data_IF_079929626086
#
_entry.id   IF_079929626086
#
_cell.length_a   1.000
_cell.length_b   1.000
_cell.length_c   1.000
_cell.angle_alpha   90.00
_cell.angle_beta   90.00
_cell.angle_gamma   90.00
#
_symmetry.space_group_name_H-M   'P 1'
#
loop_
_entity.id
_entity.type
_entity.pdbx_description
1 polymer ?
#
# COMPACT_ATOMS: atom_id res chain seq x y z
N UNK A 1 -2.80 10.93 -46.50
CA UNK A 1 -2.17 9.97 -46.12
C UNK A 1 -2.40 10.01 -45.30
N UNK A 2 -2.64 10.00 -45.58
CA UNK A 2 -2.40 9.17 -44.61
C UNK A 2 -1.67 8.66 -44.61
N UNK A 3 -0.74 8.94 -44.93
CA UNK A 3 0.36 8.73 -44.90
C UNK A 3 0.89 8.89 -44.05
N UNK A 4 0.97 9.97 -43.28
CA UNK A 4 1.33 10.29 -42.42
C UNK A 4 0.85 9.49 -41.31
N UNK A 5 -0.64 9.69 -41.02
CA UNK A 5 -1.21 9.47 -40.31
C UNK A 5 -0.56 7.97 -40.23
N UNK A 6 -0.37 7.06 -41.50
CA UNK A 6 -0.11 5.84 -41.25
C UNK A 6 1.71 5.63 -40.83
N UNK A 7 2.33 6.66 -40.59
CA UNK A 7 3.85 6.71 -40.57
C UNK A 7 3.81 6.79 -38.84
N UNK A 8 2.67 7.31 -38.65
CA UNK A 8 2.57 7.77 -37.23
C UNK A 8 2.02 6.58 -36.21
N UNK A 9 1.32 5.63 -37.11
CA UNK A 9 0.43 4.45 -36.37
C UNK A 9 1.48 3.25 -36.61
N UNK A 10 3.04 3.11 -37.84
CA UNK A 10 3.86 2.40 -37.38
C UNK A 10 5.10 2.45 -35.95
N UNK A 11 4.76 3.87 -35.76
CA UNK A 11 5.54 3.97 -34.57
C UNK A 11 5.16 3.57 -33.23
N UNK A 12 3.39 4.38 -33.73
CA UNK A 12 2.90 3.83 -32.18
C UNK A 12 2.87 1.88 -32.21
N UNK A 13 3.08 1.22 -33.11
CA UNK A 13 2.71 -0.35 -33.12
C UNK A 13 4.30 -0.30 -32.15
N UNK A 14 5.62 0.28 -32.84
CA UNK A 14 6.64 0.07 -31.32
C UNK A 14 6.60 0.42 -30.48
N UNK A 15 5.97 1.47 -30.14
CA UNK A 15 5.89 1.92 -29.13
C UNK A 15 4.95 1.52 -27.95
N UNK A 16 3.96 0.45 -28.92
CA UNK A 16 2.99 -0.40 -28.16
C UNK A 16 3.68 -1.72 -27.48
N UNK A 17 5.00 -2.03 -28.02
CA UNK A 17 5.70 -3.21 -27.72
C UNK A 17 6.35 -2.71 -26.33
N UNK A 18 6.65 -1.54 -26.34
CA UNK A 18 7.45 -1.04 -25.14
C UNK A 18 6.52 -0.53 -23.91
N UNK A 19 5.35 -0.19 -24.34
CA UNK A 19 4.18 0.35 -23.38
C UNK A 19 4.01 -0.52 -22.35
N UNK A 20 3.96 -2.16 -23.22
CA UNK A 20 3.86 -3.32 -22.45
C UNK A 20 4.93 -3.44 -21.41
N UNK A 21 5.89 -3.02 -21.42
CA UNK A 21 6.87 -2.93 -20.44
C UNK A 21 7.22 -1.90 -19.79
N UNK A 22 6.34 -0.86 -19.82
CA UNK A 22 6.30 0.35 -19.52
C UNK A 22 5.22 0.17 -17.94
N UNK A 23 3.81 -0.65 -18.55
CA UNK A 23 2.99 -0.79 -17.74
C UNK A 23 3.65 -1.22 -16.24
N UNK A 24 4.53 -2.52 -16.21
CA UNK A 24 5.15 -2.89 -15.13
C UNK A 24 6.09 -2.18 -14.13
N UNK A 25 6.02 -0.72 -14.81
CA UNK A 25 6.65 0.43 -13.74
C UNK A 25 5.59 0.03 -12.27
N UNK A 26 5.71 0.04 -11.48
CA UNK A 26 5.35 -0.14 -9.97
C UNK A 26 5.87 1.41 -9.15
N UNK A 27 4.15 1.87 -8.60
CA UNK A 27 4.08 3.04 -8.19
C UNK A 27 4.07 2.63 -6.49
N UNK A 28 4.76 3.88 -5.82
CA UNK A 28 4.83 3.85 -4.75
C UNK A 28 3.61 4.51 -4.08
N UNK A 29 3.15 4.32 -3.11
CA UNK A 29 2.27 5.28 -2.45
C UNK A 29 2.31 5.46 -0.95
N UNK A 30 2.24 6.13 -0.23
CA UNK A 30 2.53 6.56 0.86
C UNK A 30 2.22 6.06 2.51
N UNK A 31 2.21 4.76 2.15
CA UNK A 31 2.15 3.93 3.57
C UNK A 31 3.34 2.57 3.40
N UNK A 32 3.75 2.62 4.52
CA UNK A 32 4.66 1.26 4.70
C UNK A 32 3.96 0.45 5.83
N UNK A 33 3.39 -0.75 5.44
CA UNK A 33 3.60 -1.67 6.64
C UNK A 33 4.78 -2.68 6.72
N UNK A 34 4.68 -3.20 7.96
CA UNK A 34 5.59 -4.39 8.60
C UNK A 34 6.58 -3.59 7.96
N UNK A 35 7.22 -2.49 8.00
CA UNK A 35 8.68 -2.65 7.37
C UNK A 35 8.61 -1.79 6.12
N UNK A 36 7.56 -2.22 4.65
CA UNK A 36 7.35 -2.95 3.54
C UNK A 36 6.35 -1.18 2.74
N UNK A 37 7.36 -0.57 1.93
CA UNK A 37 6.70 0.06 0.64
C UNK A 37 5.30 -0.63 0.38
N UNK A 38 3.99 0.41 0.62
CA UNK A 38 2.52 -0.61 -0.51
C UNK A 38 2.97 0.16 -1.32
N UNK A 39 3.09 -0.57 -2.71
CA UNK A 39 3.10 0.11 -4.08
C UNK A 39 1.80 -0.66 -4.81
N UNK A 40 2.10 -0.46 -5.65
CA UNK A 40 0.86 -1.14 -7.39
C UNK A 40 0.91 -2.68 -7.28
N UNK A 41 2.01 -2.62 -6.98
CA UNK A 41 2.29 -4.26 -7.55
C UNK A 41 1.09 -5.30 -6.06
N UNK A 42 1.68 -4.54 -4.50
CA UNK A 42 1.14 -5.68 -3.26
C UNK A 42 -0.08 -4.89 -2.60
N UNK A 43 -0.28 -3.72 -3.03
CA UNK A 43 -1.88 -2.82 -3.20
C UNK A 43 -3.46 -4.23 -2.48
N UNK A 44 -2.97 -4.40 -3.31
CA UNK A 44 -4.68 -5.67 -3.50
C UNK A 44 -4.06 -6.83 -2.76
N UNK A 45 -3.20 -7.08 -2.07
CA UNK A 45 -3.07 -8.48 -1.47
C UNK A 45 -1.90 -7.85 -0.42
N UNK A 46 -1.35 -7.43 0.72
CA UNK A 46 -1.05 -7.47 1.41
C UNK A 46 0.04 -7.77 2.25
N UNK A 47 -0.82 -9.00 2.06
CA UNK A 47 -0.20 -10.40 3.30
C UNK A 47 1.10 -10.86 2.71
N UNK A 48 1.62 -10.61 1.39
CA UNK A 48 2.50 -11.02 0.62
C UNK A 48 3.76 -9.95 1.14
N UNK A 49 3.46 -9.25 2.20
CA UNK A 49 4.39 -8.47 2.93
C UNK A 49 4.81 -9.15 4.49
N UNK A 50 6.17 -9.56 4.42
CA UNK A 50 6.53 -10.18 5.82
C UNK A 50 6.09 -9.67 6.65
N UNK A 51 5.49 -10.41 7.68
CA UNK A 51 4.80 -9.47 9.26
C UNK A 51 3.95 -9.54 8.66
N UNK A 52 3.17 -9.76 7.85
CA UNK A 52 1.53 -9.41 7.93
C UNK A 52 0.59 -10.93 7.18
N UNK A 53 -0.29 -10.83 7.43
CA UNK A 53 -0.51 -12.44 8.24
C UNK A 53 -2.77 -11.66 7.93
N UNK A 54 -3.19 -12.64 7.19
CA UNK A 54 -4.72 -12.38 7.17
C UNK A 54 -4.87 -11.16 5.75
N UNK A 55 -6.28 -10.58 5.74
CA UNK A 55 -6.81 -10.26 4.69
C UNK A 55 -6.79 -9.22 4.58
N UNK A 56 -5.47 -8.23 4.41
CA UNK A 56 -4.75 -6.57 4.34
C UNK A 56 -5.14 -6.38 3.04
N UNK A 57 -5.45 -5.43 2.40
CA UNK A 57 -5.17 -4.18 1.16
C UNK A 57 -5.91 -2.76 1.26
N UNK A 58 -4.77 -2.43 0.13
CA UNK A 58 -5.07 -0.75 0.51
C UNK A 58 -5.51 -0.14 -1.31
N UNK A 59 -6.58 0.62 -1.20
CA UNK A 59 -7.39 0.98 -2.39
C UNK A 59 -6.64 2.88 -1.90
N UNK A 60 -5.98 3.00 -3.14
CA UNK A 60 -4.95 4.13 -3.53
C UNK A 60 -5.76 5.16 -3.82
N UNK A 61 -7.22 5.02 -4.77
CA UNK A 61 -8.38 5.71 -5.06
C UNK A 61 -8.96 6.80 -3.82
N UNK A 62 -9.57 6.03 -2.30
CA UNK A 62 -9.95 6.23 -1.79
C UNK A 62 -8.88 6.41 -0.39
N UNK A 63 -7.88 6.02 -0.71
CA UNK A 63 -6.61 5.59 0.48
C UNK A 63 -7.18 5.34 1.91
N UNK A 64 -7.59 4.10 1.35
CA UNK A 64 -8.24 3.41 2.71
C UNK A 64 -7.91 1.81 2.59
N UNK A 65 -7.33 1.64 3.97
CA UNK A 65 -6.60 0.78 4.70
C UNK A 65 -7.39 -0.12 4.87
N UNK A 66 -7.81 -1.45 4.59
CA UNK A 66 -8.88 -2.59 4.71
C UNK A 66 -8.15 -3.62 5.49
N UNK A 67 -8.17 -3.60 6.62
CA UNK A 67 -8.10 -4.95 7.71
C UNK A 67 -8.86 -5.70 8.26
N UNK A 68 -8.82 -7.19 8.09
CA UNK A 68 -9.84 -8.09 7.74
C UNK A 68 -9.51 -8.84 8.51
N UNK A 69 -9.21 -9.69 10.02
CA UNK A 69 -8.87 -10.59 10.74
C UNK A 69 -6.95 -10.07 10.53
N UNK A 70 -6.70 -8.70 10.32
CA UNK A 70 -4.93 -8.87 10.24
C UNK A 70 -4.17 -8.98 11.44
N UNK A 71 -3.22 -9.30 11.42
CA UNK A 71 -2.32 -9.70 12.50
C UNK A 71 -1.01 -9.13 11.41
N UNK A 72 -0.39 -7.74 11.87
CA UNK A 72 0.75 -7.18 11.11
C UNK A 72 2.17 -7.29 12.61
N UNK A 73 3.34 -7.93 12.43
CA UNK A 73 4.15 -7.93 13.51
C UNK A 73 5.58 -7.29 13.19
N UNK A 74 6.20 -6.23 13.48
CA UNK A 74 7.73 -5.99 13.03
C UNK A 74 8.56 -6.33 13.91
N UNK A 75 9.52 -7.02 13.76
CA UNK A 75 10.77 -7.00 14.94
C UNK A 75 12.09 -5.92 14.07
N UNK A 76 11.88 -5.25 13.70
CA UNK A 76 12.74 -4.67 13.15
C UNK A 76 13.24 -3.50 14.08
N UNK A 77 14.45 -2.84 14.45
CA UNK A 77 14.98 -2.06 15.02
C UNK A 77 14.80 -0.25 14.63
N UNK A 78 14.87 -0.65 13.34
CA UNK A 78 14.87 0.99 12.71
C UNK A 78 13.59 1.60 12.65
N UNK A 79 13.72 2.97 12.08
CA UNK A 79 12.43 3.37 11.44
C UNK A 79 11.78 2.39 10.59
N UNK A 80 12.17 1.48 9.96
CA UNK A 80 11.04 0.12 9.32
C UNK A 80 10.64 -0.37 9.88
N UNK A 81 10.95 -0.28 11.83
CA UNK A 81 10.28 -1.01 12.76
C UNK A 81 9.11 -0.78 12.86
N UNK A 82 8.33 -0.03 12.47
CA UNK A 82 7.14 0.63 12.42
C UNK A 82 5.98 0.03 11.80
N UNK A 83 4.64 -0.71 12.60
CA UNK A 83 4.11 -1.22 11.97
C UNK A 83 3.47 -0.59 10.64
N UNK A 84 2.52 -0.03 11.21
CA UNK A 84 1.62 1.33 10.21
C UNK A 84 2.53 2.27 9.88
N UNK A 85 2.95 2.99 8.94
CA UNK A 85 3.30 4.00 8.42
C UNK A 85 2.55 4.96 7.66
N UNK A 86 1.70 5.71 8.39
CA UNK A 86 1.42 6.83 7.37
C UNK A 86 2.10 8.24 6.71
N UNK A 87 2.40 7.84 5.48
CA UNK A 87 3.14 9.27 5.27
C UNK A 87 2.45 10.25 4.27
N UNK A 88 1.12 9.66 4.15
CA UNK A 88 0.60 10.66 3.28
C UNK A 88 -0.65 11.20 4.20
N UNK A 89 -1.30 12.50 3.31
CA UNK A 89 -2.25 13.63 4.63
C UNK A 89 -3.21 12.74 5.26
N UNK A 90 -3.65 12.06 4.56
CA UNK A 90 -5.04 11.33 5.05
C UNK A 90 -5.28 9.79 4.78
N UNK A 91 -4.96 9.18 5.80
CA UNK A 91 -5.77 7.39 5.63
C UNK A 91 -7.01 7.05 6.20
N UNK A 92 -7.58 6.73 5.74
CA UNK A 92 -8.92 5.72 6.45
C UNK A 92 -8.19 4.24 6.62
N UNK A 93 -8.28 3.94 7.99
CA UNK A 93 -8.39 2.70 8.38
C UNK A 93 -9.50 2.05 8.63
N UNK A 94 -9.92 0.87 7.74
CA UNK A 94 -10.93 -0.02 7.97
C UNK A 94 -11.45 -0.89 8.12
N UNK A 95 -12.04 -1.31 9.56
CA UNK A 95 -11.37 -2.51 10.50
C UNK A 95 -13.05 -3.45 10.08
N UNK A 96 -12.40 -4.80 9.87
CA UNK A 96 -13.16 -5.96 10.24
C UNK A 96 -12.95 -6.50 10.83
N UNK A 97 -13.70 -7.53 11.57
CA UNK A 97 -13.26 -8.41 12.38
C UNK A 97 -12.08 -8.18 13.48
N UNK A 98 -11.12 -9.14 14.13
CA UNK A 98 -10.30 -8.60 15.33
C UNK A 98 -8.60 -8.49 14.54
N UNK A 99 -8.16 -7.53 14.35
CA UNK A 99 -7.23 -6.92 14.29
C UNK A 99 -5.91 -6.51 15.14
N UNK A 100 -4.69 -7.14 14.92
CA UNK A 100 -3.43 -7.00 15.55
C UNK A 100 -2.32 -6.40 14.80
N UNK A 101 -1.63 -4.79 15.45
CA UNK A 101 -0.66 -4.66 15.09
C UNK A 101 0.53 -4.49 16.28
N UNK A 102 1.42 -5.49 15.85
CA UNK A 102 2.67 -5.26 16.73
C UNK A 102 4.30 -4.83 16.31
N UNK A 103 4.56 -4.15 16.86
CA UNK A 103 6.04 -3.26 16.68
C UNK A 103 6.95 -3.84 17.80
N UNK A 104 7.90 -4.73 17.57
CA UNK A 104 8.49 -4.89 19.06
C UNK A 104 9.88 -4.14 19.37
N UNK A 105 9.73 -3.17 18.34
CA UNK A 105 11.24 -2.00 18.58
C UNK A 105 11.33 -0.69 18.34
N UNK A 106 10.05 -0.89 17.97
CA UNK A 106 9.57 0.54 17.72
C UNK A 106 8.25 0.95 17.92
N UNK A 107 7.61 1.89 17.21
CA UNK A 107 5.75 2.20 17.05
C UNK A 107 4.91 1.45 16.18
N UNK A 108 3.84 0.99 16.86
CA UNK A 108 2.83 -0.42 16.09
C UNK A 108 2.13 0.78 14.85
N UNK A 109 1.85 2.42 15.28
CA UNK A 109 1.15 3.07 14.19
C UNK A 109 1.85 4.46 14.31
N UNK A 110 1.69 5.29 13.09
CA UNK A 110 3.41 6.03 12.54
C UNK A 110 2.29 6.74 12.43
N UNK A 111 2.11 7.92 12.62
CA UNK A 111 1.31 9.29 11.90
C UNK A 111 1.98 10.45 11.58
N UNK A 112 2.58 10.64 10.05
CA UNK A 112 3.62 11.83 10.04
C UNK A 112 2.98 12.74 10.06
N UNK A 113 3.74 14.05 10.25
CA UNK A 113 3.34 15.16 10.70
C UNK A 113 2.33 16.17 10.07
N UNK A 114 1.37 16.69 10.48
CA UNK A 114 0.11 17.56 9.95
C UNK A 114 -0.96 16.25 8.99
N UNK A 115 -0.62 14.49 9.40
CA UNK A 115 -1.57 13.88 8.47
C UNK A 115 -2.12 13.48 9.38
N UNK A 116 -3.64 12.65 8.99
CA UNK A 116 -4.62 12.61 9.79
C UNK A 116 -5.04 11.01 9.45
N UNK A 117 -5.26 10.17 10.78
CA UNK A 117 -5.82 8.66 10.29
C UNK A 117 -7.37 8.92 10.78
N UNK A 118 -8.05 8.06 10.27
CA UNK A 118 -9.55 7.42 10.07
C UNK A 118 -9.82 6.17 10.24
N UNK A 119 -10.80 6.21 11.47
CA UNK A 119 -10.89 4.70 11.67
C UNK A 119 -12.54 4.27 11.15
N UNK A 120 -12.63 3.76 10.71
CA UNK A 120 -14.16 3.37 10.30
C UNK A 120 -14.51 1.43 10.28
N UNK A 121 -15.48 1.16 10.23
CA UNK A 121 -15.85 -0.38 10.34
C UNK A 121 -16.60 -0.86 12.10
N UNK A 122 -16.76 -2.18 11.95
CA UNK A 122 -17.07 -2.67 13.31
C UNK A 122 -15.79 -3.83 13.79
N UNK A 123 -15.02 -3.53 12.71
CA UNK A 123 -13.75 -4.13 13.70
C UNK A 123 -13.11 -3.78 14.89
N UNK A 124 -12.26 -4.22 15.43
CA UNK A 124 -11.15 -3.98 16.25
C UNK A 124 -9.75 -4.11 16.06
N UNK A 125 -8.75 -3.23 16.91
CA UNK A 125 -7.28 -3.27 16.08
C UNK A 125 -6.88 -2.88 17.46
N UNK A 126 -5.85 -3.56 18.00
CA UNK A 126 -4.81 -3.70 19.07
C UNK A 126 -3.73 -3.18 18.60
N UNK A 127 -2.78 -2.19 19.45
CA UNK A 127 -1.59 -2.09 18.81
C UNK A 127 -0.94 -2.23 20.10
N UNK A 128 0.03 -2.79 19.95
CA UNK A 128 1.23 -2.99 20.58
C UNK A 128 2.57 -2.39 20.32
#
# INVERSE_FOLDING_TARGET
>A
MKKKALLTFVFAIVATMWTGMAQAQTEDYELIIAGAQVTSDNCNDLSVIDGVKGNAKYDPATKTLTLDNVTIHNTAETIYGVGIYNLGEKLTIHLIGNNSVTAEKSVGLWNGKDNSIIFTGNGSLIIN
#
